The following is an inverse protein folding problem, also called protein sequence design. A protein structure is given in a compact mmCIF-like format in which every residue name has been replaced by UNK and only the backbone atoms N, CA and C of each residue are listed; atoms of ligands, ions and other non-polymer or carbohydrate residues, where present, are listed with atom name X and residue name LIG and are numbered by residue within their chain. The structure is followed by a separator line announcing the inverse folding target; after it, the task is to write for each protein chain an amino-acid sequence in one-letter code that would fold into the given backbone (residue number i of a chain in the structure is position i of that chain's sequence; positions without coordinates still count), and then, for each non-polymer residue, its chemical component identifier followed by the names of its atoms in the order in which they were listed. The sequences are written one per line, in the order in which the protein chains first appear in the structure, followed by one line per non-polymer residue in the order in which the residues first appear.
data_IF_900802567899
#
_entry.id   IF_900802567899
#
_cell.length_a   1.000
_cell.length_b   1.000
_cell.length_c   1.000
_cell.angle_alpha   90.00
_cell.angle_beta   90.00
_cell.angle_gamma   90.00
#
_symmetry.space_group_name_H-M   'P 1'
#
loop_
_entity.id
_entity.type
_entity.pdbx_description
1 polymer ?
#
# COMPACT_ATOMS: atom_id res chain seq x y z
N UNK A 1 -11.63 4.95 -7.28
CA UNK A 1 -10.73 5.73 -5.72
C UNK A 1 -10.92 7.14 -6.30
N UNK A 2 -11.14 7.53 -7.50
CA UNK A 2 -10.93 8.73 -7.66
C UNK A 2 -11.90 10.13 -7.17
N UNK A 3 -13.22 9.41 -7.52
CA UNK A 3 -13.90 10.27 -6.73
C UNK A 3 -13.50 10.73 -5.41
N UNK A 4 -12.99 9.92 -4.67
CA UNK A 4 -13.05 10.11 -3.40
C UNK A 4 -11.75 11.30 -3.16
N UNK A 5 -10.86 11.26 -3.85
CA UNK A 5 -9.61 12.30 -4.32
C UNK A 5 -10.10 13.62 -4.90
N UNK A 6 -11.42 13.37 -5.56
CA UNK A 6 -11.76 14.53 -6.12
C UNK A 6 -12.41 15.29 -4.93
N UNK A 7 -13.45 14.63 -3.93
CA UNK A 7 -14.13 15.12 -3.12
C UNK A 7 -12.94 15.74 -2.04
N UNK A 8 -12.31 15.01 -1.43
CA UNK A 8 -10.92 15.52 -1.05
C UNK A 8 -10.80 16.77 -1.16
N UNK A 9 -10.35 17.18 -2.59
CA UNK A 9 -9.66 18.51 -3.02
C UNK A 9 -10.66 19.53 -2.82
N UNK A 10 -12.08 19.04 -3.29
CA UNK A 10 -13.20 20.10 -3.81
C UNK A 10 -13.90 20.90 -1.98
N UNK A 11 -13.90 19.31 -1.32
CA UNK A 11 -14.67 20.03 0.13
C UNK A 11 -13.31 20.37 1.24
N UNK A 12 -12.35 19.84 1.07
CA UNK A 12 -11.21 19.99 1.76
C UNK A 12 -11.11 18.96 3.40
N UNK A 13 -11.52 18.10 3.11
CA UNK A 13 -11.96 16.94 4.07
C UNK A 13 -10.78 15.90 4.15
N UNK A 14 -10.80 15.03 5.34
CA UNK A 14 -9.66 14.17 5.78
C UNK A 14 -10.72 12.69 5.37
N UNK A 15 -10.17 12.11 4.61
CA UNK A 15 -10.40 10.72 4.34
C UNK A 15 -9.60 9.59 4.91
N UNK A 16 -10.69 8.97 5.89
CA UNK A 16 -10.34 7.40 6.67
C UNK A 16 -10.65 6.55 5.47
N UNK A 17 -9.91 5.55 5.19
CA UNK A 17 -10.16 4.20 4.78
C UNK A 17 -9.70 3.22 5.35
N UNK A 18 -10.37 1.82 4.81
CA UNK A 18 -9.76 0.64 5.07
C UNK A 18 -9.84 0.45 3.64
N UNK A 19 -8.30 -0.45 3.49
CA UNK A 19 -8.08 -0.97 1.88
C UNK A 19 -7.64 -2.18 2.34
N UNK A 20 -8.53 -3.56 1.33
CA UNK A 20 -7.83 -4.67 0.89
C UNK A 20 -6.85 -5.07 0.54
N UNK A 21 -6.67 -4.34 -0.62
CA UNK A 21 -5.14 -4.05 -1.51
C UNK A 21 -4.51 -3.18 -1.25
N UNK A 22 -3.12 -3.72 -1.54
CA UNK A 22 -1.47 -2.77 -1.11
C UNK A 22 -1.40 -1.86 -2.45
N UNK A 23 -1.27 -1.90 -3.46
CA UNK A 23 -1.35 -1.19 -4.90
C UNK A 23 -2.99 0.22 -4.61
N UNK A 24 -3.84 -0.27 -4.37
CA UNK A 24 -4.63 0.78 -4.36
C UNK A 24 -4.03 1.46 -3.01
N UNK A 25 -4.39 0.62 -1.84
CA UNK A 25 -3.57 1.77 -0.75
C UNK A 25 -2.33 2.63 -0.51
N UNK A 26 -1.21 2.35 -1.89
CA UNK A 26 -0.25 3.06 -1.82
C UNK A 26 -0.48 3.75 -3.03
N UNK A 27 -1.49 3.57 -3.86
CA UNK A 27 -1.89 4.90 -4.63
C UNK A 27 -2.45 6.00 -4.40
N UNK A 28 -3.45 5.40 -3.56
CA UNK A 28 -4.95 6.20 -3.24
C UNK A 28 -4.61 7.28 -1.75
N UNK A 29 -3.45 6.78 -1.25
CA UNK A 29 -3.32 7.23 0.23
C UNK A 29 -2.12 8.11 0.38
N UNK A 30 -2.41 9.03 1.30
CA UNK A 30 -1.25 9.85 1.40
C UNK A 30 -0.50 9.59 2.87
N UNK A 31 -0.88 8.83 3.87
CA UNK A 31 -0.30 8.50 4.93
C UNK A 31 -0.93 6.44 5.07
N UNK A 32 -0.68 5.74 5.34
CA UNK A 32 -0.73 4.36 6.09
C UNK A 32 -0.62 3.82 7.32
N UNK A 33 -1.79 3.24 7.84
CA UNK A 33 -1.33 2.15 9.16
C UNK A 33 -1.27 0.92 9.01
N UNK A 34 -0.43 0.54 8.99
CA UNK A 34 -0.49 -1.40 8.96
C UNK A 34 -0.26 -1.72 10.02
N UNK A 35 -1.69 -2.56 10.27
CA UNK A 35 -2.21 -3.59 11.72
C UNK A 35 -2.13 -4.54 11.34
N UNK A 36 -1.46 -5.25 11.88
CA UNK A 36 -2.02 -6.55 12.67
C UNK A 36 -2.02 -7.41 13.83
N UNK A 37 -3.78 -8.18 14.22
CA UNK A 37 -3.98 -8.56 15.26
C UNK A 37 -3.78 -7.83 16.55
N UNK A 38 -4.68 -6.58 15.88
CA UNK A 38 -5.41 -5.64 16.65
C UNK A 38 -4.11 -4.36 17.08
N UNK A 39 -2.87 -4.88 16.47
CA UNK A 39 -1.54 -3.72 16.98
C UNK A 39 -1.16 -3.13 15.64
N UNK A 40 -0.86 -1.77 15.87
CA UNK A 40 0.12 -1.22 14.61
C UNK A 40 1.43 -1.97 14.68
N UNK A 41 1.45 -1.93 13.43
CA UNK A 41 3.45 -2.44 12.99
C UNK A 41 3.83 -1.37 12.82
N UNK A 42 3.52 -0.38 11.54
CA UNK A 42 4.05 0.38 11.05
C UNK A 42 3.04 1.51 10.65
N UNK A 43 3.47 3.34 11.23
CA UNK A 43 2.62 4.25 10.52
C UNK A 43 3.37 4.97 9.75
N UNK A 44 3.48 5.74 8.24
CA UNK A 44 3.66 6.43 8.00
C UNK A 44 3.55 7.07 6.14
N UNK A 45 4.31 7.40 5.51
CA UNK A 45 3.55 7.53 3.93
C UNK A 45 3.79 6.10 3.65
N UNK A 46 3.14 5.81 2.22
CA UNK A 46 3.54 4.50 1.36
C UNK A 46 4.57 4.27 0.94
N UNK A 47 5.82 4.42 1.16
CA UNK A 47 7.46 4.52 0.52
C UNK A 47 7.75 3.70 1.93
N UNK A 48 7.19 4.25 3.24
CA UNK A 48 7.87 4.05 4.63
C UNK A 48 6.73 2.76 4.76
N UNK A 49 6.06 2.22 4.50
CA UNK A 49 5.12 1.33 5.26
C UNK A 49 4.99 0.33 4.26
N UNK A 50 5.28 0.48 2.74
CA UNK A 50 5.13 -0.49 1.83
C UNK A 50 6.62 -0.91 1.41
N UNK A 51 7.05 -2.02 2.24
CA UNK A 51 7.66 -2.75 1.84
C UNK A 51 8.11 -4.44 2.09
N UNK A 52 9.14 -5.11 1.71
CA UNK A 52 9.31 -6.57 1.83
C UNK A 52 8.79 -7.39 3.03
N UNK A 53 9.34 -6.45 4.06
CA UNK A 53 9.44 -6.48 5.75
C UNK A 53 8.26 -6.67 6.16
N UNK A 54 7.57 -5.13 6.08
CA UNK A 54 6.50 -4.92 6.64
C UNK A 54 5.44 -6.01 6.01
N UNK A 55 4.78 -5.83 4.33
CA UNK A 55 4.14 -6.87 3.74
C UNK A 55 4.31 -8.53 4.02
N UNK A 56 5.55 -8.75 4.78
CA UNK A 56 6.30 -10.26 4.89
C UNK A 56 5.32 -10.50 6.66
N UNK A 57 5.34 -9.28 7.24
CA UNK A 57 4.86 -9.50 8.58
C UNK A 57 3.61 -9.53 8.85
N UNK A 58 2.79 -8.84 7.38
CA UNK A 58 1.60 -8.70 7.68
C UNK A 58 0.70 -10.07 7.01
N UNK A 59 1.01 -9.90 5.68
CA UNK A 59 0.55 -11.51 5.26
C UNK A 59 0.97 -12.36 5.15
N UNK A 60 1.97 -12.77 5.37
CA UNK A 60 3.24 -13.58 5.53
C UNK A 60 3.24 -13.91 3.24
N UNK A 61 3.35 -13.02 2.90
CA UNK A 61 3.54 -13.04 1.49
C UNK A 61 4.76 -12.64 1.12
N UNK A 62 6.03 -12.85 0.13
CA UNK A 62 7.07 -12.75 -0.56
C UNK A 62 6.35 -12.33 -1.57
N UNK A 63 6.77 -10.80 -2.02
CA UNK A 63 6.65 -9.75 -2.46
C UNK A 63 8.26 -9.03 -3.51
N UNK A 64 8.17 -8.54 -4.26
CA UNK A 64 8.77 -7.56 -4.79
C UNK A 64 7.97 -6.57 -4.98
N UNK A 65 8.81 -5.25 -5.07
CA UNK A 65 8.26 -3.88 -4.81
C UNK A 65 8.88 -3.22 -5.34
N UNK A 66 8.47 -2.33 -6.53
CA UNK A 66 8.69 -1.32 -7.27
C UNK A 66 8.61 -0.05 -7.13
N UNK A 67 9.24 1.03 -7.29
CA UNK A 67 9.01 2.47 -7.84
C UNK A 67 8.17 2.45 -9.11
N UNK A 68 6.92 2.68 -9.23
CA UNK A 68 5.78 2.87 -10.16
C UNK A 68 6.13 4.34 -10.92
N UNK A 69 7.01 4.13 -11.95
CA UNK A 69 7.68 5.67 -12.76
C UNK A 69 6.41 6.42 -13.21
N UNK A 70 5.30 6.14 -13.15
CA UNK A 70 4.22 7.45 -13.19
C UNK A 70 4.27 8.31 -12.30
N UNK A 71 3.93 7.60 -11.31
CA UNK A 71 3.56 8.84 -10.02
C UNK A 71 4.25 8.15 -9.05
N UNK A 72 5.77 7.60 -9.11
CA UNK A 72 6.94 7.29 -8.10
C UNK A 72 6.03 6.90 -6.48
N UNK A 73 4.99 6.44 -6.75
CA UNK A 73 4.65 5.27 -5.43
C UNK A 73 5.11 3.68 -5.33
N UNK A 74 4.78 3.08 -4.76
CA UNK A 74 5.24 1.58 -4.70
C UNK A 74 3.94 1.00 -4.86
N UNK A 75 4.71 0.33 -5.91
CA UNK A 75 4.01 -0.97 -6.79
C UNK A 75 4.51 -2.54 -5.86
N UNK A 76 3.60 -2.73 -5.79
CA UNK A 76 3.71 -4.65 -4.91
C UNK A 76 3.48 -5.53 -6.01
N UNK A 77 4.36 -6.28 -6.49
CA UNK A 77 3.90 -7.70 -7.42
C UNK A 77 4.03 -9.34 -6.12
N UNK A 78 2.73 -9.67 -5.99
CA UNK A 78 3.50 -11.30 -5.46
C UNK A 78 4.07 -12.07 -5.86
N UNK A 79 5.07 -12.31 -5.19
CA UNK A 79 5.85 -13.69 -5.99
C UNK A 79 5.18 -15.39 -5.23
N UNK A 80 5.33 -15.69 -6.91
CA UNK A 80 4.34 -17.27 -6.66
C UNK A 80 5.56 -18.00 -6.59
N UNK A 81 5.95 -19.53 -6.00
CA UNK A 81 6.62 -20.46 -6.38
C UNK A 81 7.09 -20.48 -8.20
N UNK A 82 5.99 -20.28 -8.48
CA UNK A 82 5.87 -20.88 -10.18
C UNK A 82 6.40 -19.34 -10.91
N UNK A 83 6.53 -18.34 -10.27
CA UNK A 83 7.09 -17.01 -11.42
C UNK A 83 8.73 -17.34 -11.27
N UNK A 84 9.53 -17.98 -10.53
CA UNK A 84 11.09 -18.03 -10.46
C UNK A 84 11.19 -18.70 -11.73
N UNK A 85 10.52 -19.42 -12.41
CA UNK A 85 11.08 -19.86 -13.97
C UNK A 85 10.86 -19.23 -14.44
N UNK A 86 11.95 -17.99 -14.78
CA UNK A 86 13.45 -18.63 -16.19
C UNK A 86 13.68 -16.82 -16.01
#
# INVERSE_FOLDING_TARGET
MDLLLKLKEELNITIFCVLHDLNMASQYSDFLIAMKDGRIIKVGTPKEVINKNVIKMLFNLEVSVFTNPINNRPFIVPLSKLTQIR
#
